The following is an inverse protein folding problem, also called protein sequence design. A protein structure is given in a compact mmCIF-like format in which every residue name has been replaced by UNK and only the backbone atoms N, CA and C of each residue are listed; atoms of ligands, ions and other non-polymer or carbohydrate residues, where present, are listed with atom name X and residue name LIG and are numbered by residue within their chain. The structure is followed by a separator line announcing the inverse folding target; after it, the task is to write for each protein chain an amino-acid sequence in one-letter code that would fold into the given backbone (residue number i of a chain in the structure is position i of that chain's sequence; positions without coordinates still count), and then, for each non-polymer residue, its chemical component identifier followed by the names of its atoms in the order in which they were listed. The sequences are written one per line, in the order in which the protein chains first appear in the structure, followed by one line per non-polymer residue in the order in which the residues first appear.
data_IF_768099984584
#
_entry.id   IF_768099984584
#
_cell.length_a   1.000
_cell.length_b   1.000
_cell.length_c   1.000
_cell.angle_alpha   90.00
_cell.angle_beta   90.00
_cell.angle_gamma   90.00
#
_symmetry.space_group_name_H-M   'P 1'
#
loop_
_entity.id
_entity.type
_entity.pdbx_description
1 polymer ?
#
# COMPACT_ATOMS: atom_id res chain seq x y z
N UNK A 1 16.18 -10.25 -6.10
CA UNK A 1 15.29 -11.10 -5.91
C UNK A 1 15.21 -12.33 -7.40
N UNK A 2 15.48 -11.89 -8.21
CA UNK A 2 15.52 -12.97 -9.69
C UNK A 2 16.68 -13.74 -9.50
N UNK A 3 18.18 -13.25 -8.71
CA UNK A 3 19.99 -13.65 -8.78
C UNK A 3 19.12 -14.95 -7.43
N UNK A 4 18.36 -15.17 -6.38
CA UNK A 4 17.94 -15.60 -5.45
C UNK A 4 17.10 -16.95 -6.16
N UNK A 5 16.86 -16.82 -7.13
CA UNK A 5 15.85 -17.51 -7.90
C UNK A 5 16.64 -18.67 -8.66
N UNK A 6 17.34 -17.61 -9.71
CA UNK A 6 18.45 -18.71 -10.07
C UNK A 6 19.42 -19.17 -9.71
N UNK A 7 19.91 -18.76 -8.21
CA UNK A 7 20.88 -19.98 -7.92
C UNK A 7 20.03 -20.90 -6.96
N UNK A 8 19.06 -20.67 -6.54
CA UNK A 8 18.18 -21.89 -6.15
C UNK A 8 17.81 -23.10 -6.55
N UNK A 9 17.32 -22.44 -8.32
CA UNK A 9 17.13 -23.34 -9.22
C UNK A 9 18.43 -23.97 -9.82
N UNK A 10 19.71 -23.37 -9.62
CA UNK A 10 20.60 -24.12 -10.07
C UNK A 10 20.90 -25.09 -8.82
N UNK A 11 20.74 -25.36 -7.71
CA UNK A 11 21.26 -26.10 -6.28
C UNK A 11 19.87 -27.16 -6.24
N UNK A 12 19.15 -27.07 -7.37
CA UNK A 12 17.92 -27.70 -7.33
C UNK A 12 17.02 -27.71 -6.32
N UNK A 13 16.77 -26.44 -5.84
CA UNK A 13 16.01 -25.74 -4.27
C UNK A 13 14.13 -25.47 -5.37
N UNK A 14 13.30 -25.40 -4.52
CA UNK A 14 12.18 -24.89 -5.44
C UNK A 14 11.89 -23.23 -5.04
N UNK A 15 12.58 -22.38 -5.83
CA UNK A 15 12.46 -21.20 -5.69
C UNK A 15 11.33 -20.77 -5.20
N UNK A 16 10.44 -19.45 -4.54
CA UNK A 16 9.47 -18.70 -5.12
C UNK A 16 9.67 -18.43 -6.33
N UNK A 17 8.24 -18.19 -7.36
CA UNK A 17 7.97 -17.27 -8.45
C UNK A 17 8.09 -15.90 -7.75
N UNK A 18 9.13 -15.22 -8.96
CA UNK A 18 8.81 -13.90 -8.92
C UNK A 18 7.41 -13.08 -9.32
N UNK A 19 6.74 -12.82 -8.54
CA UNK A 19 5.45 -11.88 -9.38
C UNK A 19 5.62 -10.25 -9.16
N UNK A 20 5.67 -9.65 -10.48
CA UNK A 20 6.22 -8.14 -10.85
C UNK A 20 5.03 -7.42 -10.37
N UNK A 21 3.76 -7.45 -10.02
CA UNK A 21 2.63 -6.89 -9.55
C UNK A 21 2.79 -6.94 -7.68
N UNK A 22 3.85 -7.82 -7.14
CA UNK A 22 4.46 -7.63 -5.67
C UNK A 22 5.55 -6.70 -5.52
N UNK A 23 5.98 -6.37 -6.77
CA UNK A 23 7.42 -5.28 -6.61
C UNK A 23 7.24 -3.95 -6.28
N UNK A 24 7.31 -3.25 -5.47
CA UNK A 24 6.96 -2.12 -5.25
C UNK A 24 8.01 -1.10 -5.97
N UNK A 25 6.96 0.20 -6.57
CA UNK A 25 7.99 1.04 -7.40
C UNK A 25 8.39 2.38 -6.55
N UNK A 26 9.53 2.94 -6.36
CA UNK A 26 10.06 4.15 -5.81
C UNK A 26 10.26 5.21 -6.76
N UNK A 27 9.84 6.83 -6.52
CA UNK A 27 10.31 7.67 -7.21
C UNK A 27 10.97 8.44 -5.57
N UNK A 28 12.23 9.20 -5.79
CA UNK A 28 12.88 9.42 -4.60
C UNK A 28 12.48 11.30 -5.00
N UNK A 29 11.48 11.55 -5.35
CA UNK A 29 11.45 13.15 -5.46
C UNK A 29 10.83 14.12 -4.41
N UNK A 30 10.66 15.65 -4.53
CA UNK A 30 9.95 15.62 -3.46
C UNK A 30 8.83 16.53 -4.20
N UNK A 31 7.40 15.82 -3.53
CA UNK A 31 7.52 14.90 -2.74
C UNK A 31 7.85 13.31 -3.19
N UNK A 32 8.01 12.61 -2.37
CA UNK A 32 8.50 11.28 -2.54
C UNK A 32 7.20 10.32 -3.22
N UNK A 33 7.46 9.46 -4.20
CA UNK A 33 6.11 8.45 -4.77
C UNK A 33 6.58 7.22 -4.66
N UNK A 34 5.61 6.63 -4.06
CA UNK A 34 5.50 5.22 -4.11
C UNK A 34 4.29 3.87 -4.38
N UNK A 35 3.91 3.32 -5.19
CA UNK A 35 3.60 1.97 -4.92
C UNK A 35 3.54 0.68 -5.66
N UNK A 36 2.59 -0.36 -5.54
CA UNK A 36 2.68 -1.20 -5.61
C UNK A 36 1.17 -2.03 -6.10
N UNK A 37 1.04 -3.13 -6.92
CA UNK A 37 0.01 -3.80 -7.12
C UNK A 37 -0.73 -2.93 -8.42
N UNK A 38 -2.08 -3.07 -8.42
CA UNK A 38 -2.34 -2.65 -9.62
C UNK A 38 -3.30 -1.26 -9.74
N UNK A 39 -3.14 -0.34 -10.73
CA UNK A 39 -3.94 0.87 -10.79
C UNK A 39 -5.31 0.36 -10.65
N UNK A 40 -5.80 2.23 -10.69
CA UNK A 40 -7.38 1.60 -10.34
C UNK A 40 -8.08 1.10 -11.72
N UNK A 41 -7.44 2.01 -12.96
CA UNK A 41 -8.25 1.56 -14.02
C UNK A 41 -7.93 -0.12 -14.44
N UNK A 42 -6.61 -0.38 -13.87
CA UNK A 42 -6.48 -1.77 -14.24
C UNK A 42 -7.06 -2.65 -13.05
N UNK A 43 -7.24 -2.40 -12.19
CA UNK A 43 -8.31 -2.91 -11.03
C UNK A 43 -9.69 -2.94 -11.79
N UNK A 44 -9.70 -2.31 -12.00
CA UNK A 44 -11.38 -2.09 -12.49
C UNK A 44 -11.99 -2.99 -13.42
N UNK A 45 -10.60 -2.84 -14.39
CA UNK A 45 -10.72 -3.64 -15.57
C UNK A 45 -11.02 -5.19 -15.22
N UNK A 46 -10.73 -5.76 -14.32
CA UNK A 46 -10.69 -7.02 -13.73
C UNK A 46 -12.20 -7.21 -12.76
N UNK A 47 -12.67 -6.61 -12.28
CA UNK A 47 -13.56 -6.60 -11.02
C UNK A 47 -14.49 -5.65 -10.59
N UNK A 48 -15.24 -5.24 -9.76
CA UNK A 48 -15.60 -4.14 -8.90
C UNK A 48 -14.70 -4.39 -7.83
N UNK A 49 -14.28 -2.96 -7.35
CA UNK A 49 -13.21 -2.33 -6.84
C UNK A 49 -13.59 -1.53 -5.52
N UNK A 50 -13.40 -0.95 -4.50
CA UNK A 50 -13.40 -0.44 -3.25
C UNK A 50 -12.40 0.47 -3.45
N UNK A 51 -12.08 1.77 -3.43
CA UNK A 51 -10.95 2.66 -3.34
C UNK A 51 -11.18 3.58 -2.21
N UNK A 52 -10.25 3.45 -1.16
CA UNK A 52 -9.87 4.35 -0.47
C UNK A 52 -8.98 5.78 -0.63
N UNK A 53 -9.11 7.10 -0.01
CA UNK A 53 -8.12 8.14 -0.13
C UNK A 53 -8.25 8.56 1.33
N UNK A 54 -6.54 9.05 1.63
CA UNK A 54 -6.56 9.32 2.85
C UNK A 54 -5.27 10.85 2.33
N UNK A 55 -5.76 12.01 2.57
CA UNK A 55 -4.67 13.04 2.12
C UNK A 55 -4.00 13.01 3.70
N UNK A 56 -2.62 13.58 3.54
CA UNK A 56 -1.54 14.10 4.07
C UNK A 56 -2.01 14.87 5.19
N UNK A 57 -2.78 16.28 4.50
CA UNK A 57 -3.54 16.69 5.70
C UNK A 57 -4.12 16.44 6.40
N UNK A 58 -4.73 15.53 6.58
CA UNK A 58 -5.53 14.72 7.65
C UNK A 58 -4.61 13.93 8.83
N UNK A 59 -3.15 13.99 8.32
CA UNK A 59 -2.45 13.20 9.13
C UNK A 59 -1.88 13.96 10.40
N UNK A 60 -2.11 13.84 11.19
CA UNK A 60 -1.69 14.53 12.61
C UNK A 60 -0.17 14.54 12.82
N UNK A 61 0.74 13.97 12.36
CA UNK A 61 2.11 13.47 12.07
C UNK A 61 3.10 14.23 11.16
N UNK A 62 2.24 14.49 9.85
CA UNK A 62 2.08 15.06 8.54
C UNK A 62 2.26 16.78 8.86
N UNK A 63 0.92 17.27 9.98
CA UNK A 63 0.78 18.53 9.95
C UNK A 63 2.33 18.70 11.04
N UNK A 64 2.15 18.04 12.02
CA UNK A 64 3.06 18.29 12.82
C UNK A 64 4.91 18.77 12.41
N UNK A 65 5.34 18.12 11.02
CA UNK A 65 6.47 18.28 10.42
C UNK A 65 6.24 19.30 9.11
N UNK A 66 5.32 19.82 9.09
CA UNK A 66 4.59 20.99 8.24
C UNK A 66 5.35 20.57 6.97
N UNK A 67 4.65 19.49 6.79
CA UNK A 67 4.98 18.66 5.42
C UNK A 67 3.59 17.91 4.86
N UNK A 68 2.51 18.31 4.43
CA UNK A 68 1.13 17.89 4.36
C UNK A 68 1.11 17.06 2.77
N UNK A 69 1.81 17.77 1.85
CA UNK A 69 1.52 17.34 0.64
C UNK A 69 1.58 16.16 0.26
N UNK A 70 0.42 15.42 -0.61
CA UNK A 70 0.60 14.44 -0.84
C UNK A 70 -0.58 13.59 -0.22
N UNK A 71 -1.06 12.46 -0.38
CA UNK A 71 -2.28 10.88 -0.26
C UNK A 71 -1.55 10.24 -0.20
N UNK A 72 -2.56 8.72 0.72
CA UNK A 72 -2.28 7.03 0.91
C UNK A 72 -3.86 6.83 -0.41
N UNK A 73 -3.45 6.14 -1.32
CA UNK A 73 -4.97 5.66 -1.66
C UNK A 73 -4.41 3.95 -1.80
N UNK A 74 -5.64 3.62 -1.41
CA UNK A 74 -5.94 1.95 -1.83
C UNK A 74 -6.61 1.60 -2.45
N UNK A 75 -6.50 0.10 -2.91
CA UNK A 75 -7.38 -0.39 -4.15
C UNK A 75 -7.98 -1.72 -3.21
N UNK A 76 -8.88 -1.98 -3.50
CA UNK A 76 -9.62 -3.41 -2.83
C UNK A 76 -10.28 -4.23 -4.02
N UNK A 77 -10.40 -5.47 -3.90
CA UNK A 77 -11.48 -6.37 -4.79
C UNK A 77 -12.94 -6.05 -3.74
N UNK A 78 -13.79 -5.35 -4.33
CA UNK A 78 -15.06 -5.52 -3.51
C UNK A 78 -16.25 -6.58 -2.90
N UNK A 79 -15.50 -8.17 -3.72
CA UNK A 79 -16.14 -9.09 -3.52
C UNK A 79 -15.45 -9.64 -2.15
N UNK A 80 -13.54 -9.94 -2.09
CA UNK A 80 -13.03 -10.47 -1.39
C UNK A 80 -12.67 -9.38 -0.39
N UNK A 81 -12.34 -8.53 -0.23
CA UNK A 81 -11.74 -7.23 0.06
C UNK A 81 -10.35 -7.90 0.28
N UNK A 82 -9.78 -8.52 -0.61
CA UNK A 82 -8.24 -8.71 -0.62
C UNK A 82 -7.35 -7.02 -1.56
N UNK A 83 -6.20 -6.91 -0.91
CA UNK A 83 -5.65 -5.58 -1.00
C UNK A 83 -4.96 -5.99 -2.83
N UNK A 84 -5.53 -5.33 -4.09
CA UNK A 84 -5.08 -4.81 -4.91
C UNK A 84 -3.99 -4.44 -5.62
N UNK A 85 -3.78 -3.24 -4.66
CA UNK A 85 -2.94 -1.94 -5.08
C UNK A 85 -3.06 -1.04 -4.15
N UNK A 86 -1.76 -0.53 -3.88
CA UNK A 86 -1.43 0.57 -2.87
C UNK A 86 -0.99 1.96 -3.92
N UNK A 87 -1.15 3.22 -3.45
CA UNK A 87 0.03 4.07 -4.71
C UNK A 87 -0.49 5.34 -3.46
N UNK A 88 1.16 5.93 -3.37
CA UNK A 88 1.40 6.86 -1.80
C UNK A 88 1.74 7.74 -2.81
N UNK A 89 1.67 9.20 -2.57
CA UNK A 89 2.37 10.43 -2.96
C UNK A 89 2.71 11.42 -1.21
N UNK A 90 4.09 11.86 -0.68
CA UNK A 90 4.00 12.65 0.59
C UNK A 90 5.46 12.17 1.06
N UNK A 91 5.57 12.58 2.10
CA UNK A 91 6.73 12.33 2.96
C UNK A 91 7.09 10.91 3.29
N UNK A 92 8.10 10.13 3.19
CA UNK A 92 8.62 8.83 3.96
C UNK A 92 7.82 7.77 3.49
N UNK A 93 6.98 8.66 1.96
CA UNK A 93 6.51 6.64 1.43
C UNK A 93 7.21 5.46 0.84
N UNK A 94 8.05 6.38 0.42
CA UNK A 94 9.11 5.29 0.17
C UNK A 94 9.16 4.36 1.07
N UNK A 95 9.55 4.59 2.27
CA UNK A 95 9.65 3.30 3.23
C UNK A 95 8.95 2.69 4.12
N UNK A 96 7.33 3.99 3.55
CA UNK A 96 6.30 3.23 4.42
C UNK A 96 5.48 2.04 3.34
N UNK A 97 5.74 2.01 2.27
CA UNK A 97 4.98 1.00 1.17
C UNK A 97 5.41 0.17 1.45
N UNK A 98 6.36 -0.49 2.05
CA UNK A 98 7.02 -1.93 2.68
C UNK A 98 6.11 -2.92 3.55
N UNK A 99 5.27 -1.57 4.07
CA UNK A 99 3.65 -2.54 4.99
C UNK A 99 2.96 -3.08 3.64
N UNK A 100 2.54 -2.28 2.79
CA UNK A 100 1.81 -2.83 1.60
C UNK A 100 2.20 -4.03 1.22
N UNK A 101 3.71 -3.97 0.56
CA UNK A 101 4.30 -5.17 0.07
C UNK A 101 4.27 -6.27 0.42
N UNK A 102 4.27 -6.30 2.16
CA UNK A 102 3.86 -7.34 2.89
C UNK A 102 2.72 -7.74 3.07
N UNK A 103 1.99 -6.75 3.15
CA UNK A 103 0.09 -7.52 2.92
C UNK A 103 -0.27 -8.05 1.84
N UNK A 104 0.18 -7.49 0.37
CA UNK A 104 -0.07 -8.27 -0.96
C UNK A 104 0.80 -9.39 -0.93
N UNK A 105 1.79 -9.77 -0.13
CA UNK A 105 2.59 -11.15 0.30
C UNK A 105 2.00 -11.46 0.34
N UNK A 106 1.31 -11.51 1.77
CA UNK A 106 0.33 -12.19 2.57
C UNK A 106 -0.73 -12.60 2.17
N UNK A 107 -1.65 -12.07 0.86
CA UNK A 107 -3.15 -11.98 0.51
C UNK A 107 -4.04 -11.42 1.38
N UNK A 108 -3.28 -10.79 2.06
CA UNK A 108 -4.10 -10.03 3.21
C UNK A 108 -5.48 -9.23 2.59
N UNK A 109 -6.64 -8.87 3.42
CA UNK A 109 -7.63 -8.50 3.22
C UNK A 109 -7.60 -6.73 3.86
N UNK A 110 -9.16 -6.40 4.10
CA UNK A 110 -9.35 -4.87 4.50
C UNK A 110 -9.51 -5.49 5.87
N UNK A 111 -9.92 -6.66 6.36
CA UNK A 111 -10.15 -6.87 7.40
C UNK A 111 -9.29 -6.61 8.56
N UNK A 112 -7.76 -7.71 8.21
CA UNK A 112 -6.46 -7.26 9.14
C UNK A 112 -6.31 -6.18 9.04
N UNK A 113 -6.45 -5.42 7.73
CA UNK A 113 -5.48 -4.08 7.93
C UNK A 113 -6.12 -2.85 8.56
N UNK A 114 -7.88 -2.97 8.72
CA UNK A 114 -8.56 -2.73 9.64
C UNK A 114 -8.18 -2.71 11.00
N UNK A 115 -8.22 -4.04 11.48
CA UNK A 115 -7.51 -4.08 12.78
C UNK A 115 -6.73 -3.83 13.41
N UNK A 116 -5.69 -3.56 12.27
CA UNK A 116 -4.25 -3.42 12.55
C UNK A 116 -3.93 -2.07 13.38
N UNK A 117 -3.06 -2.18 14.62
CA UNK A 117 -2.87 -0.87 15.26
C UNK A 117 -1.78 -0.29 14.72
N UNK A 118 -1.99 0.83 14.10
CA UNK A 118 -0.94 2.03 13.68
C UNK A 118 -0.30 2.40 14.92
N UNK A 119 0.89 2.74 14.97
CA UNK A 119 1.76 4.15 15.96
C UNK A 119 1.19 5.56 15.80
N UNK A 120 0.77 6.19 17.01
CA UNK A 120 0.54 7.48 17.01
C UNK A 120 1.24 8.33 17.79
N UNK A 121 1.85 9.59 17.06
CA UNK A 121 1.56 9.95 15.95
C UNK A 121 2.40 9.16 15.07
N UNK A 122 2.00 9.07 13.50
CA UNK A 122 2.63 8.74 12.99
C UNK A 122 2.83 8.80 11.49
N UNK A 123 3.50 9.42 10.02
CA UNK A 123 2.29 8.84 8.96
C UNK A 123 1.52 7.79 8.43
N UNK A 124 2.51 6.87 8.78
CA UNK A 124 2.27 5.25 8.40
C UNK A 124 0.54 5.57 9.11
N UNK A 125 -0.04 6.34 9.72
CA UNK A 125 -1.86 6.14 10.28
C UNK A 125 -2.49 6.61 8.90
N UNK A 126 -1.78 7.44 7.75
CA UNK A 126 -2.47 7.41 6.92
C UNK A 126 -2.62 6.14 5.96
N UNK A 127 -1.94 5.53 5.77
CA UNK A 127 -2.30 3.87 5.39
C UNK A 127 -3.50 3.04 6.24
N UNK A 128 -3.31 2.95 7.39
CA UNK A 128 -4.74 2.71 8.24
C UNK A 128 -5.74 3.30 7.71
N UNK A 129 -5.82 5.00 7.69
CA UNK A 129 -7.29 5.58 6.94
C UNK A 129 -7.94 5.47 5.95
N UNK A 130 -6.87 5.15 4.98
CA UNK A 130 -6.85 4.71 3.50
C UNK A 130 -8.15 3.61 3.39
N UNK A 131 -7.23 2.61 4.17
CA UNK A 131 -8.03 1.24 4.02
C UNK A 131 -9.27 1.73 4.67
N UNK A 132 -9.76 2.39 5.81
CA UNK A 132 -10.86 2.97 6.53
C UNK A 132 -12.11 3.01 5.32
N UNK A 133 -11.43 4.38 4.73
CA UNK A 133 -11.71 5.33 3.54
C UNK A 133 -12.43 4.22 2.83
N UNK A 134 -11.66 2.95 1.86
CA UNK A 134 -12.38 2.84 0.97
C UNK A 134 -13.56 1.45 1.25
N UNK A 135 -14.16 1.65 2.62
CA UNK A 135 -15.36 0.84 3.62
C UNK A 135 -15.83 2.23 4.10
N UNK A 136 -16.05 3.80 3.89
CA UNK A 136 -16.91 4.39 4.56
C UNK A 136 -16.50 4.46 6.33
N UNK A 137 -15.29 4.17 6.90
CA UNK A 137 -15.03 3.61 7.96
C UNK A 137 -14.27 4.56 8.41
N UNK A 138 -13.74 5.99 7.96
CA UNK A 138 -12.68 6.75 8.08
C UNK A 138 -13.13 7.43 9.27
N UNK A 139 -12.23 7.35 10.58
CA UNK A 139 -12.00 8.52 11.60
C UNK A 139 -11.46 9.78 11.56
N UNK A 140 -10.51 10.26 11.39
CA UNK A 140 -10.09 11.60 10.56
C UNK A 140 -10.01 11.80 8.98
N UNK A 141 -10.33 13.18 8.69
CA UNK A 141 -10.67 13.45 7.76
C UNK A 141 -9.95 15.26 7.47
#
# INVERSE_FOLDING_TARGET
HEGIIAVEGIVGEMPHPLNKERIPGCTYSHPQIASIGLSEVQAGERGEIKVGRFPLLANGKAVAVNDTEGLVKTIFDASTGALLGAHMIGPGVTEMIQGFAVAIGLETTEAELMDTIFPHPTLSEAMHESVLSAFGRTINF
#
